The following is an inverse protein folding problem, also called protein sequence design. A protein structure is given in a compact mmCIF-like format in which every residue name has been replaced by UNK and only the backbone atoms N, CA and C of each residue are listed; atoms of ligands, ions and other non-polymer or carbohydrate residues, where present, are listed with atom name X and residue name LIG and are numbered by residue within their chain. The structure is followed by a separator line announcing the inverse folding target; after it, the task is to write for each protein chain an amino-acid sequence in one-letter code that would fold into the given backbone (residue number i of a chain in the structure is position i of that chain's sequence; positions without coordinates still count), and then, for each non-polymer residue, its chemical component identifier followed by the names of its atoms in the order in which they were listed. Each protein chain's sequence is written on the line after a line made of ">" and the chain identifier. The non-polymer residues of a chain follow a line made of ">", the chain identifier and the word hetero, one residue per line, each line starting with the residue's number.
data_IF_096191492194
#
_entry.id   IF_096191492194
#
_cell.length_a   1.000
_cell.length_b   1.000
_cell.length_c   1.000
_cell.angle_alpha   90.00
_cell.angle_beta   90.00
_cell.angle_gamma   90.00
#
_symmetry.space_group_name_H-M   'P 1'
#
loop_
_entity.id
_entity.type
_entity.pdbx_description
1 polymer ?
#
# COMPACT_ATOMS: atom_id res chain seq x y z
N UNK A 1 -45.05 17.46 5.99
CA UNK A 1 -43.21 17.50 6.45
C UNK A 1 -43.04 16.12 6.32
N UNK A 2 -41.68 15.83 6.01
CA UNK A 2 -41.22 14.24 5.84
C UNK A 2 -40.47 13.96 6.70
N UNK A 3 -40.15 13.46 8.35
CA UNK A 3 -38.72 12.75 8.31
C UNK A 3 -39.17 11.66 7.94
N UNK A 4 -38.16 11.30 7.30
CA UNK A 4 -37.94 9.61 6.29
C UNK A 4 -36.16 9.51 6.33
N UNK A 5 -35.83 8.68 7.73
CA UNK A 5 -34.51 8.23 7.78
C UNK A 5 -34.43 6.79 8.41
N UNK A 6 -35.88 6.70 9.29
CA UNK A 6 -35.19 5.78 10.57
C UNK A 6 -35.95 5.15 10.80
N UNK A 7 -35.71 3.75 10.32
CA UNK A 7 -36.85 2.23 10.27
C UNK A 7 -36.82 1.94 11.82
N UNK A 8 -38.49 1.89 12.30
CA UNK A 8 -38.62 1.54 13.66
C UNK A 8 -39.20 -0.11 13.61
N UNK A 9 -38.48 -0.78 14.46
CA UNK A 9 -39.17 -2.15 14.78
C UNK A 9 -39.35 -2.38 15.99
N UNK A 10 -40.75 -2.99 15.97
CA UNK A 10 -41.22 -3.42 17.48
C UNK A 10 -41.34 -4.85 17.67
N UNK A 11 -40.99 -5.03 18.41
CA UNK A 11 -41.21 -6.58 18.83
C UNK A 11 -42.51 -6.83 19.63
N UNK A 12 -42.79 -7.66 20.07
CA UNK A 12 -43.94 -8.31 20.84
C UNK A 12 -44.07 -7.99 21.74
N UNK A 13 -42.93 -7.76 22.40
CA UNK A 13 -42.71 -7.22 23.98
C UNK A 13 -42.43 -6.21 24.28
N UNK A 14 -42.53 -5.07 23.46
CA UNK A 14 -42.90 -3.52 23.45
C UNK A 14 -41.33 -3.22 23.14
N UNK A 15 -40.06 -4.20 22.77
CA UNK A 15 -39.29 -3.72 22.31
C UNK A 15 -38.64 -3.08 21.35
N UNK A 16 -38.30 -1.31 21.10
CA UNK A 16 -38.48 -0.65 20.21
C UNK A 16 -36.86 -0.59 19.59
N UNK A 17 -36.54 -0.93 18.75
CA UNK A 17 -35.16 -1.25 17.83
C UNK A 17 -35.59 0.12 16.56
N UNK A 18 -34.56 0.62 16.78
CA UNK A 18 -34.07 2.00 15.51
C UNK A 18 -33.25 1.35 15.00
N UNK A 19 -33.35 1.53 13.44
CA UNK A 19 -32.04 1.63 12.76
C UNK A 19 -31.85 3.00 12.29
N UNK A 20 -30.72 2.90 12.20
CA UNK A 20 -30.41 4.86 11.73
C UNK A 20 -29.18 4.21 10.22
N UNK A 21 -29.90 4.40 9.63
CA UNK A 21 -28.18 4.62 8.39
C UNK A 21 -27.62 5.16 8.93
N UNK A 22 -26.11 5.35 8.96
CA UNK A 22 -24.64 5.15 9.26
C UNK A 22 -24.65 6.48 7.84
N UNK A 23 -24.43 7.45 8.09
CA UNK A 23 -23.95 8.65 6.59
C UNK A 23 -22.63 7.87 5.79
N UNK A 24 -22.62 7.73 5.02
CA UNK A 24 -21.07 7.42 4.47
C UNK A 24 -19.77 8.53 4.88
N UNK A 25 -19.14 8.13 5.46
CA UNK A 25 -17.62 9.22 6.13
C UNK A 25 -17.20 9.78 4.82
N UNK A 26 -17.48 10.56 3.97
CA UNK A 26 -16.71 11.08 2.96
C UNK A 26 -15.25 11.65 3.57
N UNK A 27 -14.13 11.40 3.37
CA UNK A 27 -12.68 11.41 3.80
C UNK A 27 -12.78 13.06 3.34
N UNK A 28 -13.29 14.21 3.52
CA UNK A 28 -13.20 15.48 3.12
C UNK A 28 -11.66 15.97 3.06
N UNK A 29 -11.08 15.52 4.16
CA UNK A 29 -10.05 16.21 4.67
C UNK A 29 -8.61 15.78 4.33
N UNK A 30 -8.69 14.97 3.64
CA UNK A 30 -7.28 14.81 2.67
C UNK A 30 -6.48 15.82 2.55
N UNK A 31 -5.28 15.83 2.97
CA UNK A 31 -4.49 16.42 2.39
C UNK A 31 -4.11 16.21 0.70
N UNK A 32 -4.69 17.38 0.30
CA UNK A 32 -4.06 16.75 -1.63
C UNK A 32 -2.21 17.08 -1.25
N UNK A 33 -1.48 15.85 -1.53
CA UNK A 33 -0.37 15.67 -1.92
C UNK A 33 -0.06 15.45 -3.71
N UNK A 34 0.81 16.65 -3.86
CA UNK A 34 1.20 16.28 -5.26
C UNK A 34 1.46 15.24 -5.92
N UNK A 35 1.39 14.66 -7.47
CA UNK A 35 1.28 13.19 -7.44
C UNK A 35 2.82 13.32 -7.76
N UNK A 36 2.79 11.70 -7.60
CA UNK A 36 4.15 11.41 -7.06
C UNK A 36 4.03 9.83 -8.46
N UNK A 37 4.66 9.98 -9.14
CA UNK A 37 5.58 8.54 -10.24
C UNK A 37 6.66 8.27 -9.33
N UNK A 38 6.79 6.60 -9.45
CA UNK A 38 8.29 6.04 -8.78
C UNK A 38 8.27 5.19 -9.79
N UNK A 39 9.67 5.30 -10.74
CA UNK A 39 10.07 4.18 -11.45
C UNK A 39 11.14 3.46 -11.15
N UNK A 40 11.56 2.56 -11.38
CA UNK A 40 12.74 2.07 -11.12
C UNK A 40 13.31 0.44 -11.71
N UNK A 41 14.73 0.87 -12.15
CA UNK A 41 14.58 -0.19 -13.44
C UNK A 41 16.56 -0.80 -13.06
N UNK A 42 16.26 -1.85 -13.15
CA UNK A 42 17.81 -2.88 -12.63
C UNK A 42 17.77 -3.56 -11.32
N UNK A 43 16.84 -2.41 -10.73
CA UNK A 43 16.94 -2.81 -9.23
C UNK A 43 17.75 -4.35 -8.89
N UNK A 44 19.11 -4.36 -8.26
CA UNK A 44 19.74 -6.06 -8.16
C UNK A 44 19.66 -5.72 -5.94
N UNK A 45 19.08 -5.94 -5.21
CA UNK A 45 19.50 -6.19 -4.18
C UNK A 45 20.04 -7.64 -3.08
N UNK A 46 21.18 -7.02 -2.52
CA UNK A 46 21.89 -8.73 -2.14
C UNK A 46 22.14 -8.30 -0.54
N UNK A 47 21.81 -9.16 -0.05
CA UNK A 47 21.72 -9.16 1.57
C UNK A 47 23.15 -10.18 2.51
N UNK A 48 23.98 -9.34 3.06
CA UNK A 48 24.94 -10.55 4.06
C UNK A 48 24.55 -11.06 5.06
N UNK A 49 24.26 -11.89 4.86
CA UNK A 49 23.69 -12.94 6.04
C UNK A 49 24.90 -13.42 7.11
N UNK A 50 24.97 -13.25 8.75
CA UNK A 50 26.11 -13.68 9.49
C UNK A 50 26.78 -14.22 9.23
N UNK A 51 28.03 -14.78 10.06
CA UNK A 51 28.73 -15.83 9.85
C UNK A 51 29.31 -16.77 9.17
N UNK A 52 28.97 -17.07 7.74
CA UNK A 52 28.73 -17.71 6.46
C UNK A 52 29.27 -16.49 5.61
N UNK A 53 29.15 -15.18 5.53
CA UNK A 53 29.99 -14.20 5.26
C UNK A 53 29.21 -14.36 3.42
N UNK A 54 28.22 -14.99 2.90
CA UNK A 54 27.62 -15.53 1.88
C UNK A 54 26.95 -14.13 1.36
N UNK A 55 26.67 -13.78 0.42
CA UNK A 55 26.25 -12.53 -0.66
C UNK A 55 24.71 -13.80 -1.06
N UNK A 56 23.62 -13.28 -0.62
CA UNK A 56 22.05 -13.80 -1.10
C UNK A 56 21.58 -12.54 -1.69
N UNK A 57 21.50 -13.34 -2.49
CA UNK A 57 20.73 -12.12 -3.75
C UNK A 57 19.03 -12.64 -3.33
N UNK A 58 18.41 -11.40 -3.15
CA UNK A 58 16.99 -10.92 -2.52
C UNK A 58 16.24 -10.40 -4.20
N UNK A 59 16.82 -9.38 -4.66
CA UNK A 59 15.88 -8.69 -6.36
C UNK A 59 17.24 -9.03 -7.27
N UNK A 60 16.47 -9.32 -8.30
CA UNK A 60 17.46 -9.74 -9.62
C UNK A 60 16.80 -8.70 -10.89
N UNK A 61 17.52 -7.82 -10.93
CA UNK A 61 16.95 -6.74 -12.14
C UNK A 61 16.03 -6.77 -12.35
N UNK A 62 14.88 -6.19 -10.97
CA UNK A 62 13.58 -6.08 -11.14
C UNK A 62 13.38 -4.34 -11.62
N UNK A 63 12.44 -4.38 -12.54
CA UNK A 63 12.31 -3.08 -13.54
C UNK A 63 10.27 -2.65 -13.65
N UNK A 64 10.24 -1.40 -13.15
CA UNK A 64 9.00 -0.87 -13.35
C UNK A 64 8.48 0.12 -12.87
N UNK A 65 7.23 0.63 -12.70
CA UNK A 65 6.78 1.51 -12.44
C UNK A 65 5.40 2.05 -11.55
N UNK A 66 4.88 2.40 -11.01
CA UNK A 66 3.62 3.36 -9.78
C UNK A 66 3.85 4.59 -10.35
N UNK A 67 2.19 4.82 -10.91
CA UNK A 67 1.79 5.59 -11.01
C UNK A 67 1.11 6.42 -9.72
N UNK A 68 0.86 7.39 -9.71
CA UNK A 68 -0.13 8.30 -9.39
C UNK A 68 -1.16 8.22 -9.45
N UNK A 69 -2.48 8.24 -8.45
CA UNK A 69 -3.70 7.39 -8.96
C UNK A 69 -4.10 6.09 -8.69
N UNK A 70 -2.98 5.17 -9.76
CA UNK A 70 -3.33 3.74 -10.01
C UNK A 70 -2.81 2.63 -8.86
N UNK A 71 -3.63 2.22 -8.58
CA UNK A 71 -4.02 1.02 -7.45
C UNK A 71 -3.17 -0.11 -8.20
N UNK A 72 -1.68 -0.30 -7.41
CA UNK A 72 -0.71 -1.10 -7.80
C UNK A 72 -0.62 -2.06 -6.87
N UNK A 73 -0.46 -3.44 -7.00
CA UNK A 73 -0.34 -4.78 -6.26
C UNK A 73 0.77 -5.71 -6.75
N UNK A 74 1.62 -6.10 -5.72
CA UNK A 74 3.00 -6.76 -5.70
C UNK A 74 2.47 -7.87 -4.96
N UNK A 75 2.29 -9.13 -6.05
CA UNK A 75 2.16 -10.53 -6.01
C UNK A 75 3.40 -11.57 -5.73
N UNK A 76 2.91 -12.31 -5.28
CA UNK A 76 4.15 -13.52 -5.41
C UNK A 76 4.18 -14.44 -3.73
N UNK A 77 4.74 -16.05 -4.19
CA UNK A 77 4.89 -16.44 -2.97
C UNK A 77 6.15 -15.64 -1.95
N UNK A 78 5.53 -16.50 -0.55
CA UNK A 78 6.43 -16.15 0.71
C UNK A 78 8.01 -15.94 0.51
N UNK A 79 8.51 -15.11 0.70
CA UNK A 79 10.16 -14.98 0.62
C UNK A 79 10.42 -14.39 -0.51
N UNK A 80 9.72 -14.27 -1.89
CA UNK A 80 10.02 -13.63 -2.88
C UNK A 80 10.26 -11.83 -3.06
N UNK A 81 10.28 -11.68 -2.17
CA UNK A 81 11.26 -9.58 -2.12
C UNK A 81 10.38 -9.35 -2.21
N UNK A 82 8.75 -9.25 -2.13
CA UNK A 82 7.94 -8.11 -1.90
C UNK A 82 7.96 -7.23 -1.06
N UNK A 83 8.45 -7.23 0.06
CA UNK A 83 8.50 -6.63 1.19
C UNK A 83 9.98 -6.02 1.01
N UNK A 84 11.19 -6.73 0.68
CA UNK A 84 12.22 -5.91 0.58
C UNK A 84 12.04 -5.01 -0.66
N UNK A 85 11.20 -5.22 -1.98
CA UNK A 85 11.21 -4.15 -3.16
C UNK A 85 10.63 -3.31 -1.99
N UNK A 86 9.33 -2.92 -1.27
CA UNK A 86 8.57 -2.15 -0.55
C UNK A 86 9.84 -1.54 0.30
N UNK A 87 10.46 -1.88 0.95
CA UNK A 87 11.63 -1.47 1.70
C UNK A 87 12.51 -0.52 0.94
N UNK A 88 12.67 -1.17 -0.10
CA UNK A 88 14.10 -0.60 -0.84
C UNK A 88 13.34 1.09 -1.73
N UNK A 89 11.74 0.75 -2.42
CA UNK A 89 11.28 2.27 -3.25
C UNK A 89 10.39 3.09 -1.95
N UNK A 90 10.65 2.47 -0.56
CA UNK A 90 10.26 3.74 0.94
C UNK A 90 11.49 4.32 1.51
N UNK A 91 13.10 3.87 0.91
CA UNK A 91 13.94 4.44 1.14
C UNK A 91 14.21 3.46 2.56
N UNK A 92 13.68 2.71 3.09
CA UNK A 92 14.00 1.94 4.25
C UNK A 92 15.34 1.28 4.59
N UNK A 93 15.36 0.84 3.16
CA UNK A 93 16.80 -0.01 2.73
C UNK A 93 17.50 0.83 1.58
N UNK A 94 18.96 0.71 1.61
CA UNK A 94 19.38 1.40 0.52
C UNK A 94 20.99 1.04 0.47
N UNK A 95 21.21 0.50 1.38
CA UNK A 95 22.81 -0.28 1.43
C UNK A 95 22.55 -1.97 0.31
N UNK A 96 23.53 -1.73 -0.67
CA UNK A 96 23.76 -3.03 -1.20
C UNK A 96 23.01 -2.98 -2.12
N UNK A 97 22.05 -1.85 -2.26
CA UNK A 97 21.47 -2.13 -3.79
C UNK A 97 22.41 -1.04 -5.00
N UNK A 98 21.91 -2.25 -6.39
CA UNK A 98 22.08 -1.70 -7.85
C UNK A 98 20.97 -1.37 -8.34
N UNK A 99 20.92 -0.13 -9.53
CA UNK A 99 19.89 -0.01 -10.19
C UNK A 99 19.49 1.54 -9.87
N UNK A 100 18.69 2.19 -10.32
CA UNK A 100 18.33 3.09 -10.18
C UNK A 100 16.67 3.28 -9.74
N UNK A 101 16.39 4.42 -8.95
CA UNK A 101 14.86 4.71 -8.87
C UNK A 101 14.72 6.30 -9.23
N UNK A 102 13.98 6.18 -10.36
CA UNK A 102 13.53 8.15 -9.99
C UNK A 102 12.18 8.51 -9.71
N UNK A 103 12.32 9.43 -9.06
CA UNK A 103 10.79 9.92 -8.45
C UNK A 103 10.36 11.29 -9.62
N UNK A 104 9.42 11.17 -10.12
CA UNK A 104 9.01 11.82 -10.81
C UNK A 104 9.56 12.19 -12.08
N UNK A 105 10.69 11.60 -12.71
CA UNK A 105 11.11 10.79 -14.00
C UNK A 105 13.09 11.58 -13.56
N UNK A 106 13.07 12.21 -12.45
CA UNK A 106 14.09 12.48 -11.54
C UNK A 106 15.29 11.81 -10.77
#
# INVERSE_FOLDING_TARGET
>A
MVEKNSICLYDKNSVKVTITPCQPKVLTHLPKRPPVDIAFTDLTYTVREGSRNNPKLILKSVSGRLKSGELTAIMGPSGAGKSTLLNILTGYKTSGMEGSITINGT
#
